data_IF_157514976525
#
_entry.id   IF_157514976525
#
_cell.length_a   1.000
_cell.length_b   1.000
_cell.length_c   1.000
_cell.angle_alpha   90.00
_cell.angle_beta   90.00
_cell.angle_gamma   90.00
#
_symmetry.space_group_name_H-M   'P 1'
#
loop_
_entity.id
_entity.type
_entity.pdbx_description
1 polymer ?
#
# COMPACT_ATOMS: atom_id res chain seq x y z
N UNK A 1 15.18 -17.86 -16.76
CA UNK A 1 14.29 -17.71 -15.77
C UNK A 1 12.90 -17.45 -16.06
N UNK A 2 12.30 -17.79 -17.20
CA UNK A 2 11.02 -18.40 -17.49
C UNK A 2 10.77 -19.45 -17.19
N UNK A 3 11.72 -20.28 -17.10
CA UNK A 3 11.35 -22.04 -16.73
C UNK A 3 10.69 -22.19 -15.37
N UNK A 4 11.50 -21.49 -14.11
CA UNK A 4 11.35 -21.46 -13.01
C UNK A 4 10.20 -21.18 -12.24
N UNK A 5 9.48 -19.79 -13.26
CA UNK A 5 8.56 -19.54 -13.32
C UNK A 5 6.69 -20.31 -13.51
N UNK A 6 6.92 -21.58 -14.71
CA UNK A 6 6.31 -22.05 -15.11
C UNK A 6 6.91 -23.45 -14.27
N UNK A 7 8.07 -24.29 -13.49
CA UNK A 7 7.80 -25.15 -12.48
C UNK A 7 6.89 -24.86 -11.33
N UNK A 8 7.04 -23.52 -10.64
CA UNK A 8 6.07 -23.14 -9.60
C UNK A 8 4.37 -22.88 -10.12
N UNK A 9 4.16 -22.51 -11.22
CA UNK A 9 2.65 -22.55 -11.75
C UNK A 9 1.94 -24.26 -11.67
N UNK A 10 3.14 -25.08 -12.32
CA UNK A 10 2.51 -26.45 -12.44
C UNK A 10 2.31 -26.85 -11.07
N UNK A 11 3.70 -26.71 -10.06
CA UNK A 11 3.32 -27.22 -9.13
C UNK A 11 1.89 -26.52 -8.18
N UNK A 12 1.28 -25.81 -8.41
CA UNK A 12 0.56 -24.45 -7.67
C UNK A 12 -1.00 -25.47 -8.43
N UNK A 13 -0.73 -25.40 -9.68
CA UNK A 13 -2.38 -26.28 -10.18
C UNK A 13 -2.40 -27.62 -9.58
N UNK A 14 -1.47 -28.49 -9.56
CA UNK A 14 -1.15 -29.78 -8.72
C UNK A 14 -1.92 -29.46 -6.82
N UNK A 15 -1.54 -28.35 -6.69
CA UNK A 15 -1.85 -28.46 -5.50
C UNK A 15 -3.16 -27.87 -4.88
N UNK A 16 -3.70 -26.88 -5.91
CA UNK A 16 -5.49 -26.43 -6.41
C UNK A 16 -5.94 -27.25 -6.81
N UNK A 17 -6.30 -28.71 -6.31
CA UNK A 17 -7.12 -29.53 -7.14
C UNK A 17 -8.79 -29.39 -6.56
N UNK A 18 -9.05 -28.92 -5.56
CA UNK A 18 -10.58 -28.72 -5.08
C UNK A 18 -10.63 -27.38 -4.73
N UNK A 19 -11.73 -27.04 -4.95
CA UNK A 19 -12.65 -25.99 -4.89
C UNK A 19 -12.05 -24.74 -3.16
N UNK A 20 -12.27 -26.24 -2.21
CA UNK A 20 -12.09 -26.03 -0.82
C UNK A 20 -10.34 -24.89 -1.07
N UNK A 21 -9.27 -25.79 -1.68
CA UNK A 21 -8.26 -25.23 -1.33
C UNK A 21 -7.77 -24.11 -2.08
N UNK A 22 -8.82 -23.72 -2.71
CA UNK A 22 -8.61 -22.27 -4.28
C UNK A 22 -9.21 -21.34 -3.35
N UNK A 23 -10.49 -21.45 -2.34
CA UNK A 23 -11.07 -20.83 -1.54
C UNK A 23 -10.39 -20.34 -0.62
N UNK A 24 -9.26 -21.50 0.30
CA UNK A 24 -8.37 -21.20 1.29
C UNK A 24 -7.24 -20.31 0.94
N UNK A 25 -7.00 -20.45 -0.50
CA UNK A 25 -5.46 -19.28 -0.41
C UNK A 25 -6.20 -18.33 -1.67
N UNK A 26 -7.54 -18.41 -1.94
CA UNK A 26 -7.94 -16.67 -2.22
C UNK A 26 -8.48 -15.68 -0.87
N UNK A 27 -8.58 -16.52 0.19
CA UNK A 27 -8.87 -15.98 0.94
C UNK A 27 -7.91 -15.41 2.19
N UNK A 28 -6.92 -16.37 1.96
CA UNK A 28 -5.22 -15.79 2.17
C UNK A 28 -4.63 -14.61 2.06
N UNK A 29 -4.74 -15.02 0.23
CA UNK A 29 -4.21 -13.82 -0.76
C UNK A 29 -4.74 -12.29 -0.58
N UNK A 30 -6.46 -12.51 -0.24
CA UNK A 30 -7.39 -11.31 0.17
C UNK A 30 -6.64 -10.30 1.27
N UNK A 31 -6.21 -11.42 2.21
CA UNK A 31 -5.89 -10.51 3.72
C UNK A 31 -4.35 -10.33 3.37
N UNK A 32 -3.73 -10.73 2.76
CA UNK A 32 -2.58 -10.16 2.39
C UNK A 32 -1.98 -9.38 1.78
N UNK A 33 -3.74 -9.27 1.03
CA UNK A 33 -3.72 -8.16 -0.42
C UNK A 33 -4.06 -6.49 0.49
N UNK A 34 -5.03 -6.91 1.78
CA UNK A 34 -5.87 -5.74 2.59
C UNK A 34 -4.98 -5.19 3.09
N UNK A 35 -3.29 -6.13 3.85
CA UNK A 35 -2.37 -5.57 4.47
C UNK A 35 -1.67 -4.63 3.75
N UNK A 36 -1.06 -5.76 2.76
CA UNK A 36 0.05 -4.58 2.17
C UNK A 36 -0.24 -3.18 1.51
N UNK A 37 -1.86 -3.32 0.96
CA UNK A 37 -2.49 -2.17 0.77
C UNK A 37 -2.67 -1.05 1.78
N UNK A 38 -3.09 -1.15 3.11
CA UNK A 38 -3.28 -0.18 4.62
C UNK A 38 -1.59 0.44 4.23
N UNK A 39 -0.38 -0.47 4.31
CA UNK A 39 1.33 -0.19 4.91
C UNK A 39 1.24 0.70 3.56
N UNK A 40 0.65 0.41 2.23
CA UNK A 40 0.95 1.31 1.26
C UNK A 40 0.66 2.70 1.49
N UNK A 41 -0.94 2.85 2.24
CA UNK A 41 -1.73 3.94 2.69
C UNK A 41 -0.62 4.96 4.09
N UNK A 42 -0.29 3.59 4.96
CA UNK A 42 0.81 4.00 5.76
C UNK A 42 1.77 4.74 5.61
N UNK A 43 2.06 4.41 4.19
CA UNK A 43 3.60 4.85 3.95
C UNK A 43 3.87 6.23 3.59
N UNK A 44 2.48 6.04 2.17
CA UNK A 44 2.08 8.20 1.64
C UNK A 44 1.97 8.93 3.19
N UNK A 45 1.20 8.73 3.34
CA UNK A 45 0.66 9.57 4.92
C UNK A 45 1.57 9.90 6.11
N UNK A 46 2.53 9.25 6.05
CA UNK A 46 3.37 9.27 6.93
C UNK A 46 4.01 10.10 6.13
N UNK A 47 4.34 9.90 4.93
CA UNK A 47 5.42 10.73 3.92
C UNK A 47 4.87 12.56 3.73
N UNK A 48 3.72 12.25 4.00
CA UNK A 48 2.96 13.76 3.78
C UNK A 48 3.22 14.46 4.95
N UNK A 49 2.93 13.87 6.34
CA UNK A 49 3.03 14.41 7.64
C UNK A 49 4.99 14.77 7.89
N UNK A 50 5.88 13.93 7.39
CA UNK A 50 6.98 14.49 7.46
C UNK A 50 7.46 15.82 6.75
N UNK A 51 6.98 15.53 5.40
CA UNK A 51 7.03 17.18 4.31
C UNK A 51 6.70 18.15 4.98
N UNK A 52 5.35 17.87 5.75
CA UNK A 52 4.66 19.22 6.36
C UNK A 52 5.39 19.65 7.67
N UNK A 53 6.53 18.62 8.05
CA UNK A 53 7.49 19.36 9.39
C UNK A 53 8.70 19.70 8.50
N UNK A 54 8.99 19.04 7.83
CA UNK A 54 10.51 19.57 7.21
C UNK A 54 10.34 20.65 6.29
N UNK A 55 9.50 20.74 5.40
CA UNK A 55 8.93 22.28 5.09
C UNK A 55 8.25 23.46 5.50
N UNK A 56 7.77 23.25 7.26
CA UNK A 56 7.24 23.96 8.08
C UNK A 56 5.97 24.42 6.94
N UNK A 57 4.95 23.12 6.15
CA UNK A 57 4.28 23.56 4.96
C UNK A 57 2.90 22.02 5.38
N UNK A 58 1.96 23.36 5.57
CA UNK A 58 0.72 22.64 5.88
C UNK A 58 -0.50 23.16 4.52
N UNK A 59 -0.84 22.22 4.04
CA UNK A 59 -2.21 22.26 3.49
C UNK A 59 -1.98 23.92 2.57
N UNK A 60 -1.08 24.46 1.81
CA UNK A 60 -0.71 25.93 1.38
C UNK A 60 -1.62 26.56 0.44
N UNK A 61 -2.07 27.63 0.60
CA UNK A 61 -3.00 28.35 -0.37
C UNK A 61 -1.79 29.27 -1.14
N UNK A 62 -2.18 29.71 -2.58
CA UNK A 62 -2.09 30.80 -3.45
C UNK A 62 -3.22 31.23 -3.95
N UNK A 63 -3.00 32.82 -4.21
CA UNK A 63 -4.08 33.14 -5.38
C UNK A 63 -3.93 32.96 -6.60
N UNK A 64 -5.64 32.56 -7.33
CA UNK A 64 -5.43 32.00 -8.68
C UNK A 64 -4.61 32.96 -9.71
N UNK A 65 -4.22 33.87 -9.29
CA UNK A 65 -3.45 34.92 -10.18
C UNK A 65 -1.91 34.65 -9.91
N UNK A 66 -1.38 34.23 -8.43
CA UNK A 66 -0.31 33.80 -8.44
C UNK A 66 0.19 32.31 -9.02
N UNK A 67 -1.29 31.31 -9.06
CA UNK A 67 -1.05 30.08 -9.09
C UNK A 67 -0.80 30.40 -11.17
N UNK A 68 -1.73 31.29 -11.64
CA UNK A 68 -1.56 31.36 -13.44
C UNK A 68 -0.07 31.81 -13.67
N UNK A 69 0.42 32.72 -12.62
CA UNK A 69 1.85 33.27 -13.18
C UNK A 69 2.53 32.44 -13.07
N UNK A 70 2.83 31.50 -12.21
CA UNK A 70 3.88 30.90 -11.61
C UNK A 70 3.40 29.35 -12.43
N UNK A 71 2.79 29.32 -13.30
CA UNK A 71 2.08 27.59 -13.94
C UNK A 71 1.90 26.55 -12.64
N UNK A 72 1.67 26.75 -11.50
CA UNK A 72 1.42 25.88 -10.67
C UNK A 72 -0.09 25.38 -9.67
N UNK A 73 -0.05 24.90 -9.54
CA UNK A 73 -2.04 24.89 -8.72
C UNK A 73 -1.99 25.92 -7.81
N UNK A 74 -3.21 26.52 -7.29
CA UNK A 74 -3.44 27.16 -6.05
C UNK A 74 -3.76 26.74 -4.88
N UNK A 75 -3.47 25.28 -4.77
CA UNK A 75 -3.78 24.74 -3.50
C UNK A 75 -3.00 23.37 -3.83
N UNK A 76 -1.93 22.85 -2.51
CA UNK A 76 -1.26 21.87 -2.32
C UNK A 76 -1.34 21.17 -1.25
N UNK A 77 -1.20 19.79 -1.01
CA UNK A 77 -1.27 19.09 0.11
C UNK A 77 -2.56 18.84 1.23
N UNK A 78 -2.40 19.05 2.39
CA UNK A 78 -3.40 18.47 3.27
C UNK A 78 -3.38 18.97 4.51
N UNK A 79 -4.07 18.94 4.99
CA UNK A 79 -4.12 19.76 6.68
C UNK A 79 -3.48 18.91 7.56
N UNK A 80 -2.51 19.42 9.23
CA UNK A 80 -2.35 18.74 9.77
C UNK A 80 -3.27 17.61 10.48
N UNK A 81 -4.23 18.45 10.76
CA UNK A 81 -5.42 17.69 11.72
C UNK A 81 -5.63 16.21 10.51
N UNK A 82 -6.33 16.32 9.71
CA UNK A 82 -6.71 15.92 8.14
C UNK A 82 -5.65 14.20 7.80
N UNK A 83 -4.49 14.49 8.32
CA UNK A 83 -3.29 13.70 8.28
C UNK A 83 -3.43 13.08 9.31
N UNK A 84 -3.34 13.71 10.28
CA UNK A 84 -3.23 12.98 11.99
C UNK A 84 -4.18 12.33 12.05
N UNK A 85 -5.68 12.69 11.69
CA UNK A 85 -6.83 11.81 11.83
C UNK A 85 -7.10 10.40 10.72
N UNK A 86 -6.53 10.75 9.75
CA UNK A 86 -5.78 9.26 8.92
C UNK A 86 -4.98 8.41 9.32
N UNK A 87 -3.63 8.74 9.67
CA UNK A 87 -2.75 7.70 10.81
C UNK A 87 -3.56 7.09 11.56
N UNK A 88 -4.22 7.90 12.33
CA UNK A 88 -5.28 6.86 13.71
C UNK A 88 -5.68 6.56 13.14
N UNK A 89 -6.56 6.64 11.64
CA UNK A 89 -7.72 5.51 11.01
C UNK A 89 -7.04 4.11 10.24
N UNK A 90 -5.92 4.22 9.74
CA UNK A 90 -4.95 3.61 9.33
C UNK A 90 -3.82 2.61 10.41
N UNK A 91 -3.86 3.14 11.52
CA UNK A 91 -3.30 2.40 12.51
C UNK A 91 -4.35 1.22 12.49
N UNK A 92 -5.20 1.89 12.92
CA UNK A 92 -6.54 0.63 13.62
C UNK A 92 -6.78 -0.20 12.62
N UNK A 93 -6.47 0.21 10.87
CA UNK A 93 -7.10 -0.59 9.78
C UNK A 93 -5.68 -1.89 9.75
N UNK A 94 -4.34 -1.58 10.01
CA UNK A 94 -3.31 -2.08 10.50
C UNK A 94 -3.26 -3.43 11.59
N UNK A 95 -3.75 -3.06 12.47
CA UNK A 95 -4.31 -3.81 13.81
C UNK A 95 -4.96 -4.77 13.28
N UNK A 96 -6.18 -4.26 12.43
CA UNK A 96 -7.66 -5.15 12.52
C UNK A 96 -7.07 -6.43 11.08
N UNK A 97 -5.91 -5.95 10.08
CA UNK A 97 -5.21 -6.68 9.03
C UNK A 97 -4.52 -7.88 9.28
N UNK A 98 -3.18 -7.39 10.59
CA UNK A 98 -2.89 -7.97 10.69
C UNK A 98 -3.41 -9.11 12.10
N UNK A 99 -4.13 -8.74 12.68
CA UNK A 99 -4.93 -9.83 13.47
C UNK A 99 -5.68 -11.02 13.01
N UNK A 100 -6.52 -10.32 11.63
CA UNK A 100 -7.28 -11.15 10.87
C UNK A 100 -6.54 -12.04 10.48
N UNK A 101 -4.58 -11.81 9.70
CA UNK A 101 -3.93 -12.87 9.31
C UNK A 101 -3.50 -13.59 10.10
N UNK A 102 -3.25 -13.25 11.19
CA UNK A 102 -2.87 -13.94 12.92
C UNK A 102 -4.17 -15.38 12.64
N UNK A 103 -5.40 -14.47 13.46
CA UNK A 103 -6.41 -15.44 13.39
C UNK A 103 -6.68 -16.65 12.11
N UNK A 104 -6.31 -16.08 10.71
CA UNK A 104 -6.25 -16.95 9.97
C UNK A 104 -4.79 -18.20 9.73
N UNK A 105 -3.86 -17.56 10.17
CA UNK A 105 -3.00 -18.76 10.53
C UNK A 105 -3.17 -19.58 11.50
N UNK A 106 -3.90 -19.43 12.71
CA UNK A 106 -4.35 -19.70 13.65
C UNK A 106 -5.78 -21.46 13.54
N UNK A 107 -6.03 -20.92 12.24
CA UNK A 107 -7.81 -22.10 11.80
C UNK A 107 -6.86 -23.04 11.76
N UNK A 108 -7.51 -24.37 12.13
CA UNK A 108 -7.40 -25.56 11.53
C UNK A 108 -6.89 -25.69 10.06
N UNK A 109 -6.09 -26.16 9.19
CA UNK A 109 -6.12 -26.24 8.12
C UNK A 109 -7.18 -27.31 7.68
N UNK A 110 -7.97 -26.74 6.52
CA UNK A 110 -8.91 -27.45 5.69
C UNK A 110 -8.61 -29.09 5.66
N UNK A 111 -9.12 -30.02 6.16
CA UNK A 111 -9.12 -31.62 5.62
C UNK A 111 -8.49 -31.77 5.06
N UNK A 112 -8.89 -31.29 3.73
CA UNK A 112 -8.13 -31.29 1.93
C UNK A 112 -7.11 -31.01 1.89
N UNK A 113 -6.08 -30.25 2.95
CA UNK A 113 -4.76 -29.48 2.73
C UNK A 113 -3.85 -30.41 3.38
N UNK A 114 -4.64 -31.04 5.07
CA UNK A 114 -3.84 -31.41 5.59
C UNK A 114 -3.76 -33.42 5.31
N UNK A 115 -4.27 -33.83 4.36
CA UNK A 115 -4.36 -35.31 3.78
C UNK A 115 -3.50 -35.47 2.33
N UNK A 116 -3.01 -34.15 2.14
CA UNK A 116 -1.76 -33.83 0.83
C UNK A 116 -0.14 -34.94 1.28
N UNK A 117 -0.12 -35.32 0.19
CA UNK A 117 1.32 -36.78 0.41
C UNK A 117 1.79 -36.18 -0.67
N UNK A 118 3.06 -35.10 -0.61
CA UNK A 118 4.07 -35.08 0.67
C UNK A 118 3.28 -33.58 0.94
N UNK A 119 3.32 -33.51 2.54
CA UNK A 119 2.47 -32.52 3.17
C UNK A 119 2.99 -31.00 3.04
N UNK A 120 1.51 -30.21 2.74
CA UNK A 120 1.39 -28.85 2.27
C UNK A 120 2.96 -27.78 2.88
N UNK A 121 3.95 -28.18 2.04
CA UNK A 121 4.42 -26.54 2.65
C UNK A 121 4.01 -25.22 2.45
N UNK A 122 3.17 -24.83 3.60
CA UNK A 122 2.61 -23.33 3.92
C UNK A 122 3.59 -22.14 3.97
N UNK A 123 5.16 -22.48 4.14
CA UNK A 123 5.96 -21.18 4.22
C UNK A 123 5.76 -21.11 2.28
N UNK A 124 6.32 -22.27 2.08
CA UNK A 124 6.38 -21.88 0.08
C UNK A 124 5.53 -21.35 -0.30
N UNK A 125 3.69 -21.89 0.35
CA UNK A 125 2.44 -21.19 -0.49
C UNK A 125 2.63 -19.61 0.28
N UNK A 126 2.93 -19.23 1.20
CA UNK A 126 2.82 -18.28 2.10
C UNK A 126 3.62 -17.18 1.09
N UNK A 127 4.94 -17.61 0.94
CA UNK A 127 5.69 -17.04 0.03
C UNK A 127 5.45 -16.46 -1.49
N UNK A 128 4.80 -18.02 -2.22
CA UNK A 128 4.43 -17.69 -3.29
C UNK A 128 3.23 -16.69 -3.61
N UNK A 129 2.08 -16.35 -2.52
CA UNK A 129 0.91 -16.09 -2.60
C UNK A 129 1.41 -14.40 -2.01
N UNK A 130 2.17 -13.94 -1.47
CA UNK A 130 3.22 -12.58 -1.07
C UNK A 130 3.59 -12.14 -2.45
N UNK A 131 4.40 -12.97 -2.97
CA UNK A 131 5.14 -12.29 -3.96
C UNK A 131 3.76 -12.37 -5.20
N UNK A 132 2.93 -12.79 -5.37
CA UNK A 132 1.65 -12.70 -6.47
C UNK A 132 0.90 -11.52 -5.81
N UNK A 133 0.84 -11.40 -5.24
CA UNK A 133 -0.13 -9.87 -4.19
C UNK A 133 0.88 -9.19 -4.46
N UNK A 134 2.26 -9.07 -3.90
CA UNK A 134 3.37 -7.84 -4.23
C UNK A 134 2.93 -7.78 -6.11
N UNK A 135 3.52 -8.21 -6.56
CA UNK A 135 3.39 -8.26 -8.19
C UNK A 135 1.86 -7.74 -8.81
N UNK A 136 0.71 -7.91 -8.05
CA UNK A 136 -0.72 -7.44 -8.45
C UNK A 136 -0.87 -6.00 -8.07
N UNK A 137 0.15 -5.65 -6.73
CA UNK A 137 -0.24 -4.26 -6.30
C UNK A 137 0.81 -4.00 -6.82
N UNK A 138 1.76 -4.04 -8.13
CA UNK A 138 2.80 -3.17 -8.53
C UNK A 138 2.64 -1.76 -9.02
N UNK A 139 1.51 -1.79 -9.93
CA UNK A 139 0.88 -0.40 -10.62
C UNK A 139 0.53 0.61 -9.24
N UNK A 140 0.09 0.01 -8.36
CA UNK A 140 -0.27 0.76 -7.41
C UNK A 140 0.64 1.22 -6.41
N UNK A 141 1.27 0.71 -6.10
CA UNK A 141 2.85 1.08 -5.80
C UNK A 141 2.97 2.58 -6.14
N UNK A 142 3.76 1.83 -7.55
CA UNK A 142 4.36 3.23 -8.42
C UNK A 142 3.25 4.90 -8.42
N UNK A 143 1.92 4.30 -8.80
CA UNK A 143 1.40 5.69 -7.80
C UNK A 143 1.18 6.01 -6.55
N UNK A 144 1.53 5.49 -5.90
CA UNK A 144 2.22 6.45 -4.10
C UNK A 144 3.10 6.39 -4.73
N UNK A 145 4.19 6.32 -4.98
CA UNK A 145 5.46 7.06 -5.49
C UNK A 145 4.98 8.29 -6.07
N UNK A 146 4.77 8.19 -7.29
CA UNK A 146 4.32 9.61 -7.71
C UNK A 146 4.08 10.23 -7.07
N UNK A 147 2.53 9.92 -5.98
CA UNK A 147 1.67 11.06 -5.89
C UNK A 147 3.32 11.33 -4.58
N UNK A 148 3.75 11.16 -3.86
CA UNK A 148 4.60 11.11 -3.33
C UNK A 148 5.40 12.70 -3.77
N UNK A 149 6.28 12.09 -5.13
CA UNK A 149 7.13 13.17 -5.69
C UNK A 149 6.35 14.27 -6.31
N UNK A 150 5.22 13.92 -6.65
CA UNK A 150 3.90 14.91 -6.78
C UNK A 150 4.24 16.10 -5.73
N UNK A 151 3.51 15.94 -4.56
CA UNK A 151 3.33 16.41 -3.21
C UNK A 151 4.91 17.52 -3.28
N UNK A 152 5.67 16.93 -3.16
CA UNK A 152 6.98 17.20 -2.99
C UNK A 152 7.76 18.79 -3.87
N UNK A 153 7.33 18.35 -5.04
CA UNK A 153 7.50 19.46 -5.80
C UNK A 153 6.31 20.47 -5.85
N UNK A 154 4.92 20.35 -5.42
CA UNK A 154 4.17 21.20 -5.15
C UNK A 154 4.61 22.36 -3.71
N UNK A 155 5.02 21.21 -2.95
CA UNK A 155 5.38 22.46 -1.79
C UNK A 155 6.66 22.93 -2.14
N UNK A 156 7.45 22.64 -2.90
CA UNK A 156 8.56 23.52 -3.02
C UNK A 156 8.16 24.77 -3.80
N UNK A 157 7.30 24.19 -4.58
CA UNK A 157 6.81 25.83 -5.78
C UNK A 157 6.14 26.76 -4.98
N UNK A 158 4.89 26.18 -3.97
CA UNK A 158 4.49 27.22 -3.04
C UNK A 158 5.43 27.88 -2.12
N UNK A 159 6.60 27.06 -1.83
CA UNK A 159 7.49 27.86 -0.82
C UNK A 159 7.86 28.96 -1.84
N UNK A 160 9.17 28.19 -2.67
CA UNK A 160 9.06 29.36 -3.86
C UNK A 160 8.11 30.74 -4.49
N UNK A 161 7.24 30.27 -3.98
CA UNK A 161 6.32 31.47 -4.65
C UNK A 161 5.95 32.34 -3.57
N UNK A 162 5.84 31.87 -1.96
CA UNK A 162 5.61 32.58 -0.41
C UNK A 162 7.38 33.60 -0.63
N UNK A 163 7.90 32.72 -1.12
CA UNK A 163 9.26 33.68 -1.02
C UNK A 163 9.67 34.49 -1.67
N UNK A 164 9.57 34.69 -2.79
CA UNK A 164 9.63 35.16 -3.99
C UNK A 164 8.74 36.52 -3.84
N UNK A 165 7.65 36.22 -3.43
CA UNK A 165 6.60 37.43 -3.51
C UNK A 165 6.50 37.75 -1.94
N UNK A 166 7.21 37.13 -1.25
CA UNK A 166 6.80 37.93 0.35
C UNK A 166 5.45 37.93 0.84
N UNK A 167 4.93 36.44 0.62
CA UNK A 167 3.59 36.65 0.42
C UNK A 167 3.23 35.40 2.43
N UNK A 168 2.71 36.05 3.17
CA UNK A 168 1.92 35.26 3.92
C UNK A 168 1.56 34.13 4.16
#
# INVERSE_FOLDING_TARGET
MLISSLEGAKEIVKILNSKDKINYIRQYAHLIHRLFYVQLQESQWKYYYDIGIQENIWSGRVSKKWAAMNSMNYTYGRSKTLIVQRLKAIERQLQQASQALQQFGNQPLPQCLSEINPPLDFEKISAMVTAVVRKGQHKLKQQFEHNKKMLKLDSTDHRLVQQVYGLK
#
